data_IF_853406836019
#
_entry.id   IF_853406836019
#
_cell.length_a   1.000
_cell.length_b   1.000
_cell.length_c   1.000
_cell.angle_alpha   90.00
_cell.angle_beta   90.00
_cell.angle_gamma   90.00
#
_symmetry.space_group_name_H-M   'P 1'
#
loop_
_entity.id
_entity.type
_entity.pdbx_description
1 polymer ?
#
# COMPACT_ATOMS: atom_id res chain seq x y z
N UNK A 1 29.61 -9.67 13.80
CA UNK A 1 27.98 -9.56 13.93
C UNK A 1 27.80 -10.71 13.96
N UNK A 2 26.22 -10.97 14.98
CA UNK A 2 25.86 -12.34 14.96
C UNK A 2 24.89 -12.27 14.08
N UNK A 3 24.72 -13.59 13.17
CA UNK A 3 23.24 -13.63 12.41
C UNK A 3 21.74 -13.67 13.33
N UNK A 4 21.10 -12.66 13.06
CA UNK A 4 19.55 -12.48 13.60
C UNK A 4 18.80 -13.59 12.87
N UNK A 5 18.09 -14.08 14.00
CA UNK A 5 17.37 -15.49 13.77
C UNK A 5 15.99 -15.06 14.74
N UNK A 6 15.58 -15.17 13.20
CA UNK A 6 14.00 -15.03 13.13
C UNK A 6 13.00 -15.50 12.08
N UNK A 7 11.91 -16.07 12.92
CA UNK A 7 10.87 -16.63 12.39
C UNK A 7 10.30 -15.74 11.05
N UNK A 8 10.57 -16.52 9.96
CA UNK A 8 9.96 -15.39 8.89
C UNK A 8 8.06 -15.63 8.66
N UNK A 9 7.94 -16.80 9.16
CA UNK A 9 6.28 -17.01 9.10
C UNK A 9 5.82 -16.69 9.78
N UNK A 10 5.34 -16.33 10.68
CA UNK A 10 5.13 -15.46 12.18
C UNK A 10 4.98 -14.17 11.51
N UNK A 11 6.36 -13.39 10.59
CA UNK A 11 6.24 -12.06 10.10
C UNK A 11 5.74 -12.02 9.43
N UNK A 12 5.68 -12.98 8.33
CA UNK A 12 4.98 -13.01 6.89
C UNK A 12 3.00 -12.72 7.37
N UNK A 13 3.08 -14.09 8.14
CA UNK A 13 1.66 -14.05 9.25
C UNK A 13 1.14 -12.89 9.70
N UNK A 14 2.14 -11.59 10.55
CA UNK A 14 1.73 -10.48 10.69
C UNK A 14 1.72 -9.72 9.80
N UNK A 15 2.24 -9.67 8.37
CA UNK A 15 1.80 -8.83 7.47
C UNK A 15 0.48 -9.12 7.08
N UNK A 16 0.23 -10.28 6.60
CA UNK A 16 -0.99 -10.67 5.85
C UNK A 16 -2.41 -9.87 7.60
N UNK A 17 -1.69 -10.09 8.72
CA UNK A 17 -2.94 -9.14 9.29
C UNK A 17 -3.27 -7.65 8.84
N UNK A 18 -1.88 -7.45 9.51
CA UNK A 18 -1.61 -5.49 9.36
C UNK A 18 -2.48 -4.90 7.57
N UNK A 19 -2.07 -6.37 6.46
CA UNK A 19 -2.55 -5.92 5.21
C UNK A 19 -4.23 -5.76 5.41
N UNK A 20 -4.88 -6.74 6.06
CA UNK A 20 -6.12 -6.77 5.85
C UNK A 20 -6.91 -6.10 6.99
N UNK A 21 -6.52 -5.32 8.06
CA UNK A 21 -6.77 -4.67 9.03
C UNK A 21 -6.79 -3.38 8.80
N UNK A 22 -5.65 -3.08 7.86
CA UNK A 22 -5.68 -1.33 7.04
C UNK A 22 -6.52 -1.25 6.17
N UNK A 23 -7.06 -2.34 5.10
CA UNK A 23 -8.31 -2.59 3.75
C UNK A 23 -9.62 -1.79 4.97
N UNK A 24 -9.51 -2.40 6.09
CA UNK A 24 -10.62 -1.71 6.92
C UNK A 24 -11.00 -0.75 7.69
N UNK A 25 -10.07 -0.28 7.59
CA UNK A 25 -10.11 1.35 8.07
C UNK A 25 -10.79 2.04 7.16
N UNK A 26 -11.45 3.22 7.79
CA UNK A 26 -12.20 4.26 6.59
C UNK A 26 -10.87 5.50 6.85
N UNK A 27 -10.20 5.39 5.80
CA UNK A 27 -9.19 6.42 4.84
C UNK A 27 -9.54 6.93 3.63
N UNK A 28 -9.31 8.50 4.12
CA UNK A 28 -9.60 9.32 2.66
C UNK A 28 -8.11 9.67 2.42
N UNK A 29 -7.88 10.40 1.28
CA UNK A 29 -6.92 10.34 0.45
C UNK A 29 -6.09 11.63 1.03
N UNK A 30 -5.52 11.16 2.00
CA UNK A 30 -4.55 12.23 2.38
C UNK A 30 -3.24 11.38 3.29
N UNK A 31 -2.37 12.15 3.68
CA UNK A 31 -1.15 11.66 4.60
C UNK A 31 -1.44 10.16 5.12
N UNK A 32 -2.19 10.11 5.94
CA UNK A 32 -2.20 8.68 6.91
C UNK A 32 -2.34 7.42 5.90
N UNK A 33 -3.54 7.46 4.95
CA UNK A 33 -3.36 6.74 3.85
C UNK A 33 -2.70 6.52 3.07
N UNK A 34 -1.56 7.43 2.62
CA UNK A 34 -0.74 7.54 1.40
C UNK A 34 0.71 6.37 2.15
N UNK A 35 0.81 6.51 3.67
CA UNK A 35 2.05 6.19 4.71
C UNK A 35 1.38 4.05 4.83
N UNK A 36 0.31 4.61 5.22
CA UNK A 36 -0.26 3.30 4.95
C UNK A 36 -0.34 2.35 4.11
N UNK A 37 -0.54 2.77 2.81
CA UNK A 37 -0.48 2.01 1.56
C UNK A 37 0.63 2.35 0.76
N UNK A 38 1.49 3.24 1.47
CA UNK A 38 3.17 2.73 1.01
C UNK A 38 3.80 1.03 1.68
N UNK A 39 3.36 1.31 2.96
CA UNK A 39 2.92 0.10 3.77
C UNK A 39 2.69 -1.44 3.01
N UNK A 40 1.85 -1.21 2.57
CA UNK A 40 1.42 -2.33 2.14
C UNK A 40 2.00 -2.39 0.27
N UNK A 41 2.76 -1.37 0.30
CA UNK A 41 3.47 -1.80 -1.50
C UNK A 41 4.63 -2.30 -0.93
N UNK A 42 5.25 -1.80 0.07
CA UNK A 42 6.54 -2.16 0.30
C UNK A 42 6.22 -3.69 1.07
N UNK A 43 5.21 -4.18 1.53
CA UNK A 43 4.98 -5.83 1.98
C UNK A 43 4.77 -6.13 1.13
N UNK A 44 4.22 -5.80 -0.18
CA UNK A 44 4.09 -6.63 -1.65
C UNK A 44 5.66 -6.86 -1.98
N UNK A 45 6.16 -5.68 -2.53
CA UNK A 45 8.01 -5.89 -2.88
C UNK A 45 8.38 -6.73 -2.00
N UNK A 46 8.85 -7.23 -0.99
CA UNK A 46 9.32 -8.12 -0.17
C UNK A 46 8.84 -9.55 -0.68
N UNK A 47 7.40 -9.62 -0.44
CA UNK A 47 6.58 -11.03 -0.21
C UNK A 47 6.64 -11.39 -1.66
N UNK A 48 6.17 -10.47 -2.31
CA UNK A 48 5.53 -10.93 -4.13
C UNK A 48 4.13 -11.19 -3.89
N UNK A 49 3.38 -11.37 -2.89
CA UNK A 49 1.98 -11.82 -2.53
C UNK A 49 1.10 -10.83 -3.48
N UNK A 50 0.51 -11.47 -4.56
CA UNK A 50 -0.01 -10.76 -5.29
C UNK A 50 -1.76 -10.23 -4.93
N UNK A 51 -2.13 -10.85 -3.87
CA UNK A 51 -3.34 -10.40 -2.97
C UNK A 51 -3.10 -9.24 -2.42
N UNK A 52 -2.00 -8.64 -1.73
CA UNK A 52 -1.57 -7.32 -1.21
C UNK A 52 -1.96 -5.92 -2.07
N UNK A 53 -1.15 -5.99 -3.55
CA UNK A 53 -0.91 -5.29 -4.49
C UNK A 53 -2.29 -5.24 -5.25
N UNK A 54 -3.06 -6.25 -5.43
CA UNK A 54 -4.30 -6.64 -6.10
C UNK A 54 -5.28 -5.53 -5.06
N UNK A 55 -5.55 -5.67 -3.81
CA UNK A 55 -6.01 -5.04 -2.58
C UNK A 55 -6.12 -3.45 -2.70
N UNK A 56 -4.27 -3.54 -2.95
CA UNK A 56 -4.07 -1.89 -3.04
C UNK A 56 -5.01 -1.20 -4.25
N UNK A 57 -4.39 -1.83 -5.00
CA UNK A 57 -5.05 -1.67 -6.52
C UNK A 57 -6.28 -1.20 -6.86
N UNK A 58 -6.91 -2.01 -5.89
CA UNK A 58 -8.94 -1.66 -5.79
C UNK A 58 -9.29 -0.59 -4.78
N UNK A 59 -8.51 -0.34 -3.79
CA UNK A 59 -9.06 1.13 -3.12
C UNK A 59 -7.97 1.99 -3.28
N UNK A 60 -7.01 1.90 -4.22
CA UNK A 60 -6.50 3.08 -5.15
C UNK A 60 -7.50 3.71 -5.93
N UNK A 61 -8.40 2.58 -7.09
CA UNK A 61 -9.02 2.87 -8.08
C UNK A 61 -10.41 3.30 -7.41
N UNK A 62 -10.94 2.88 -6.31
CA UNK A 62 -11.76 3.32 -5.58
C UNK A 62 -11.89 5.12 -5.01
N UNK A 63 -11.21 4.98 -5.03
CA UNK A 63 -10.22 6.50 -4.12
C UNK A 63 -10.16 7.95 -5.51
N UNK A 64 -9.70 7.16 -6.43
CA UNK A 64 -9.24 8.33 -7.93
C UNK A 64 -10.69 8.60 -8.25
N UNK A 65 -11.93 7.40 -8.62
CA UNK A 65 -13.01 7.62 -8.82
C UNK A 65 -14.04 8.48 -8.11
N UNK A 66 -13.93 8.76 -6.56
CA UNK A 66 -14.28 9.73 -5.45
C UNK A 66 -13.99 10.74 -5.64
N UNK A 67 -12.99 11.36 -6.59
CA UNK A 67 -12.34 12.58 -7.08
C UNK A 67 -11.17 13.14 -6.41
N UNK A 68 -10.16 13.58 -6.44
CA UNK A 68 -8.73 14.08 -5.88
C UNK A 68 -8.90 15.05 -5.05
N UNK A 69 -8.04 15.38 -4.29
CA UNK A 69 -7.98 16.30 -3.36
C UNK A 69 -7.11 17.74 -3.88
N UNK A 70 -6.81 18.22 -3.98
CA UNK A 70 -6.29 19.35 -4.13
C UNK A 70 -4.74 18.91 -4.17
N UNK A 71 -3.36 19.43 -4.72
CA UNK A 71 -2.41 18.92 -4.49
C UNK A 71 -1.68 19.57 -3.19
N UNK A 72 -1.25 18.94 -2.38
CA UNK A 72 -0.35 19.20 -0.98
C UNK A 72 0.64 18.43 -0.60
N UNK A 73 1.10 19.19 0.26
CA UNK A 73 2.52 18.17 0.95
C UNK A 73 1.55 16.86 1.71
N UNK A 74 0.53 17.11 1.97
CA UNK A 74 -0.13 15.48 2.54
C UNK A 74 -0.52 14.62 1.94
N UNK A 75 -1.40 15.29 0.50
CA UNK A 75 -1.89 14.61 -0.27
C UNK A 75 -1.39 14.10 -1.08
N UNK A 76 0.20 14.78 -1.48
CA UNK A 76 1.16 13.90 -2.64
C UNK A 76 1.45 12.30 -1.79
N UNK A 77 1.76 12.14 -0.17
CA UNK A 77 2.06 11.42 -0.18
C UNK A 77 1.01 9.84 -0.24
N UNK A 78 -0.10 9.92 -1.23
CA UNK A 78 -0.39 8.86 -1.85
C UNK A 78 0.45 8.79 -3.25
N UNK A 79 1.46 9.64 -3.80
CA UNK A 79 2.26 9.38 -4.61
C UNK A 79 3.06 7.91 -4.38
N UNK A 80 3.21 7.99 -3.47
CA UNK A 80 4.45 6.63 -2.99
C UNK A 80 3.70 5.24 -3.68
N UNK A 81 2.48 5.47 -3.13
CA UNK A 81 2.08 3.81 -3.21
C UNK A 81 1.33 3.65 -5.09
N UNK A 82 1.27 4.70 -5.82
CA UNK A 82 0.75 5.34 -6.81
C UNK A 82 2.11 4.81 -7.87
N UNK A 83 3.18 5.36 -7.28
CA UNK A 83 4.42 4.76 -8.48
C UNK A 83 4.66 2.75 -8.25
N UNK A 84 4.26 2.75 -6.97
CA UNK A 84 4.60 1.25 -7.31
C UNK A 84 3.09 0.11 -8.03
N UNK A 85 2.31 1.25 -8.25
CA UNK A 85 0.85 0.86 -8.76
C UNK A 85 1.22 0.88 -10.20
N UNK A 86 1.83 2.07 -10.63
CA UNK A 86 2.32 2.02 -11.92
C UNK A 86 3.45 1.01 -12.17
N UNK A 87 4.23 0.70 -11.56
CA UNK A 87 5.11 -0.09 -12.17
C UNK A 87 4.87 -1.64 -12.19
N UNK A 88 3.52 -2.18 -11.39
CA UNK A 88 3.41 -3.33 -11.45
C UNK A 88 2.22 -3.07 -12.63
N UNK A 89 1.37 -2.17 -12.93
CA UNK A 89 0.31 -2.55 -13.92
C UNK A 89 0.49 -1.84 -14.64
N UNK A 90 1.11 -0.45 -14.90
CA UNK A 90 1.11 0.20 -16.56
C UNK A 90 0.05 0.83 -16.64
N UNK A 91 -0.50 1.04 -16.12
CA UNK A 91 -1.81 2.12 -15.69
C UNK A 91 -1.32 2.92 -16.31
N UNK A 92 -2.00 4.06 -17.23
CA UNK A 92 -1.18 5.73 -17.07
C UNK A 92 -2.07 7.05 -15.79
N UNK A 93 -3.09 6.49 -15.16
CA UNK A 93 -4.15 6.88 -14.59
C UNK A 93 -3.46 7.43 -13.20
N UNK A 94 -2.26 6.07 -12.57
CA UNK A 94 -1.42 6.29 -11.58
C UNK A 94 0.05 7.11 -11.97
#
# INVERSE_FOLDING_TARGET
MGKLTYDRAALEEAMDRIVRRTMRMDMSWDWPCGVAYYGIAEAYEVTKKKEYIDLLKERVDELIDLELPACTVNTCAMGHCLITLYQVFRVKTY
#
